data_IF_088101715531
#
_entry.id   IF_088101715531
#
_cell.length_a   1.000
_cell.length_b   1.000
_cell.length_c   1.000
_cell.angle_alpha   90.00
_cell.angle_beta   90.00
_cell.angle_gamma   90.00
#
_symmetry.space_group_name_H-M   'P 1'
#
loop_
_entity.id
_entity.type
_entity.pdbx_description
1 polymer ?
#
# COMPACT_ATOMS: atom_id res chain seq x y z
N UNK A 1 -5.31 -12.33 9.76
CA UNK A 1 -4.80 -10.95 9.09
C UNK A 1 -5.67 -10.24 8.43
N UNK A 2 -7.02 -9.37 8.56
CA UNK A 2 -7.67 -8.89 7.81
C UNK A 2 -7.50 -8.52 6.37
N UNK A 3 -6.10 -7.69 6.51
CA UNK A 3 -5.81 -7.83 5.00
C UNK A 3 -5.07 -8.47 4.07
N UNK A 4 -4.46 -9.57 4.24
CA UNK A 4 -3.85 -10.60 3.58
C UNK A 4 -5.53 -11.66 3.10
N UNK A 5 -6.02 -11.59 4.46
CA UNK A 5 -7.25 -12.94 4.04
C UNK A 5 -8.08 -12.24 2.74
N UNK A 6 -8.16 -10.56 2.67
CA UNK A 6 -8.71 -9.98 1.87
C UNK A 6 -8.33 -10.01 0.52
N UNK A 7 -7.28 -10.28 0.62
CA UNK A 7 -6.03 -9.99 -1.11
C UNK A 7 -6.57 -11.67 -1.45
N UNK A 8 -6.49 -12.68 -0.39
CA UNK A 8 -6.71 -13.85 -0.79
C UNK A 8 -7.83 -14.12 -1.48
N UNK A 9 -8.62 -13.45 -0.78
CA UNK A 9 -10.13 -13.82 -1.13
C UNK A 9 -10.58 -12.97 -2.43
N UNK A 10 -10.01 -11.99 -2.91
CA UNK A 10 -9.78 -11.91 -3.99
C UNK A 10 -9.45 -12.42 -5.41
N UNK A 11 -8.22 -13.46 -4.70
CA UNK A 11 -7.92 -14.46 -5.95
C UNK A 11 -6.42 -14.17 -6.21
N UNK A 12 -5.73 -13.13 -5.92
CA UNK A 12 -4.22 -12.47 -5.48
C UNK A 12 -3.83 -13.61 -5.02
N UNK A 13 -2.54 -13.37 -5.43
CA UNK A 13 -1.41 -14.54 -4.40
C UNK A 13 -0.10 -13.45 -3.12
N UNK A 14 -0.37 -13.31 -2.40
CA UNK A 14 0.13 -13.00 -1.58
C UNK A 14 1.24 -13.55 -1.21
N UNK A 15 3.02 -12.33 -0.77
CA UNK A 15 3.94 -12.11 -0.84
C UNK A 15 3.26 -11.62 1.01
N UNK A 16 3.91 -12.33 2.13
CA UNK A 16 3.11 -12.24 2.98
C UNK A 16 5.08 -11.69 4.02
N UNK A 17 5.35 -10.58 4.27
CA UNK A 17 6.68 -9.74 4.52
C UNK A 17 6.60 -9.62 5.97
N UNK A 18 5.55 -9.40 6.74
CA UNK A 18 5.05 -8.86 7.79
C UNK A 18 5.68 -9.48 9.04
N UNK A 19 5.46 -8.78 10.35
CA UNK A 19 5.75 -9.34 11.44
C UNK A 19 4.50 -10.28 11.71
N UNK A 20 4.78 -11.21 12.19
CA UNK A 20 3.66 -12.36 13.10
C UNK A 20 3.32 -12.82 14.56
N UNK A 21 4.11 -12.04 15.12
CA UNK A 21 4.30 -11.71 16.22
C UNK A 21 3.68 -9.99 16.94
N UNK A 22 3.83 -10.02 18.52
CA UNK A 22 3.41 -8.81 19.21
C UNK A 22 4.68 -7.97 19.26
N UNK A 23 5.38 -8.25 19.03
CA UNK A 23 7.02 -7.45 19.52
C UNK A 23 6.60 -5.81 18.38
N UNK A 24 7.41 -4.83 18.58
CA UNK A 24 7.69 -3.99 17.93
C UNK A 24 8.46 -4.08 17.17
N UNK A 25 8.12 -3.51 16.20
CA UNK A 25 9.75 -3.71 15.27
C UNK A 25 9.87 -2.12 14.01
N UNK A 26 10.92 -1.91 13.46
CA UNK A 26 10.76 -0.60 13.09
C UNK A 26 10.12 -0.41 11.91
N UNK A 27 9.51 0.57 11.53
CA UNK A 27 9.00 0.77 10.01
C UNK A 27 9.67 0.78 9.35
N UNK A 28 10.94 1.53 9.30
CA UNK A 28 11.48 1.28 7.96
C UNK A 28 12.28 0.13 7.55
N UNK A 29 12.65 -0.86 8.26
CA UNK A 29 12.82 -2.37 7.88
C UNK A 29 11.73 -3.30 7.39
N UNK A 30 10.50 -2.69 7.97
CA UNK A 30 9.45 -3.48 7.02
C UNK A 30 8.78 -2.44 5.77
N UNK A 31 8.91 -1.48 5.60
CA UNK A 31 9.31 -0.49 4.42
C UNK A 31 10.63 -1.37 3.11
N UNK A 32 11.34 -1.53 4.00
CA UNK A 32 12.79 -1.94 2.96
C UNK A 32 12.62 -3.87 2.47
N UNK A 33 12.10 -4.54 3.42
CA UNK A 33 11.60 -5.82 2.71
C UNK A 33 10.36 -5.60 1.58
N UNK A 34 9.32 -4.76 1.79
CA UNK A 34 8.40 -4.45 0.65
C UNK A 34 9.42 -3.95 -0.58
N UNK A 35 10.03 -3.14 -0.42
CA UNK A 35 10.46 -2.33 -1.42
C UNK A 35 11.68 -3.48 -2.26
N UNK A 36 12.45 -4.28 -1.72
CA UNK A 36 13.05 -5.14 -2.27
C UNK A 36 12.21 -6.56 -3.17
N UNK A 37 10.93 -6.67 -2.59
CA UNK A 37 10.22 -7.53 -3.13
C UNK A 37 9.72 -6.32 -4.67
N UNK A 38 9.65 -5.42 -4.79
CA UNK A 38 9.38 -4.63 -5.62
C UNK A 38 10.78 -4.09 -6.89
N UNK A 39 11.55 -4.90 -6.33
CA UNK A 39 12.73 -4.59 -7.32
C UNK A 39 13.22 -5.89 -7.07
N UNK A 40 13.10 -7.07 -6.64
CA UNK A 40 12.98 -8.32 -7.28
C UNK A 40 11.90 -8.32 -8.40
N UNK A 41 11.25 -8.02 -8.84
CA UNK A 41 9.94 -7.70 -9.84
C UNK A 41 8.93 -9.20 -8.95
N UNK A 42 8.97 -9.03 -7.87
CA UNK A 42 7.85 -9.63 -7.29
C UNK A 42 6.82 -10.01 -6.88
N UNK A 43 6.42 -8.53 -6.70
CA UNK A 43 5.00 -7.92 -6.38
C UNK A 43 5.07 -7.09 -7.55
N UNK A 44 3.98 -6.56 -7.61
CA UNK A 44 3.34 -5.46 -8.28
C UNK A 44 2.52 -4.24 -7.48
N UNK A 45 2.05 -4.83 -6.54
CA UNK A 45 1.18 -3.67 -5.30
C UNK A 45 1.37 -4.08 -3.76
N UNK A 46 1.77 -3.42 -2.47
CA UNK A 46 1.89 -3.74 -1.95
C UNK A 46 1.02 -2.74 -0.35
N UNK A 47 0.94 -3.20 0.62
CA UNK A 47 0.14 -2.95 1.30
C UNK A 47 1.33 -2.64 2.68
N UNK A 48 1.06 -1.53 3.48
CA UNK A 48 2.30 -1.68 4.56
C UNK A 48 1.41 -0.89 5.69
N UNK A 49 1.11 -1.55 6.94
CA UNK A 49 0.12 -1.14 8.18
C UNK A 49 1.45 -1.26 9.39
N UNK A 50 1.04 0.23 9.64
CA UNK A 50 1.61 0.27 11.17
C UNK A 50 0.37 1.64 12.28
N UNK A 51 0.98 1.79 12.94
CA UNK A 51 0.33 2.55 14.07
C UNK A 51 -0.67 3.34 13.41
N UNK A 52 0.03 4.08 12.74
CA UNK A 52 -1.42 6.04 11.67
C UNK A 52 -0.49 5.18 10.39
N UNK A 53 0.71 4.53 10.06
CA UNK A 53 0.94 4.83 8.68
C UNK A 53 1.31 5.60 8.04
N UNK A 54 1.79 6.95 8.73
CA UNK A 54 2.27 8.26 8.60
C UNK A 54 4.15 8.04 8.38
N UNK A 55 4.86 7.38 8.84
CA UNK A 55 6.04 6.52 9.24
C UNK A 55 6.42 6.11 7.96
N UNK A 56 6.00 4.71 8.17
CA UNK A 56 6.14 3.48 7.20
C UNK A 56 5.34 4.79 5.28
N UNK A 57 4.97 5.54 5.30
CA UNK A 57 4.84 5.69 4.13
C UNK A 57 5.60 6.79 3.41
N UNK A 58 6.38 7.79 4.81
CA UNK A 58 7.32 8.41 4.40
C UNK A 58 8.09 7.70 3.63
N UNK A 59 8.77 6.51 4.58
CA UNK A 59 10.06 5.83 4.62
C UNK A 59 10.05 4.90 3.12
N UNK A 60 8.90 4.60 2.56
CA UNK A 60 8.55 3.87 1.08
C UNK A 60 8.61 4.89 -0.19
N UNK A 61 8.69 5.83 0.20
CA UNK A 61 8.01 7.13 -0.55
C UNK A 61 9.60 7.68 -0.71
N UNK A 62 10.45 7.54 -0.09
CA UNK A 62 12.11 7.69 -0.31
C UNK A 62 12.63 7.14 -1.52
N UNK A 63 11.97 5.75 -1.94
CA UNK A 63 12.36 4.89 -3.09
C UNK A 63 12.34 5.46 -4.41
N UNK A 64 12.78 5.31 -5.45
CA UNK A 64 12.32 5.44 -6.78
C UNK A 64 11.34 4.62 -7.25
N UNK A 65 10.10 5.19 -7.99
CA UNK A 65 9.47 4.10 -8.76
C UNK A 65 8.44 3.64 -7.79
N UNK A 66 8.52 4.35 -6.52
CA UNK A 66 7.64 4.00 -5.12
C UNK A 66 6.37 5.06 -4.69
N UNK A 67 5.21 4.82 -4.77
CA UNK A 67 4.07 5.76 -4.90
C UNK A 67 3.29 5.32 -3.84
N UNK A 68 3.74 5.39 -2.55
CA UNK A 68 3.21 5.00 -1.31
C UNK A 68 2.02 5.83 -1.20
N UNK A 69 1.01 5.58 -0.96
CA UNK A 69 -0.16 6.48 -0.63
C UNK A 69 -1.17 6.13 1.13
N UNK A 70 -0.74 7.05 1.75
CA UNK A 70 -1.81 6.66 2.90
C UNK A 70 -2.71 7.11 2.88
N UNK A 71 -4.30 5.95 3.23
CA UNK A 71 -5.43 6.05 3.17
C UNK A 71 -5.91 5.94 4.31
N UNK A 72 -7.14 6.14 4.62
CA UNK A 72 -8.05 6.55 6.01
C UNK A 72 -9.49 5.86 5.38
N UNK A 73 -9.38 6.13 4.07
CA UNK A 73 -10.95 5.61 3.58
C UNK A 73 -10.80 5.19 2.16
N UNK A 74 -12.48 4.89 2.14
CA UNK A 74 -12.83 4.22 0.48
C UNK A 74 -12.37 5.02 -1.00
N UNK A 75 -12.74 6.50 -0.25
CA UNK A 75 -12.50 7.54 -1.43
C UNK A 75 -10.57 8.36 -1.77
N UNK A 76 -10.11 7.98 -0.49
CA UNK A 76 -9.03 8.24 -0.56
C UNK A 76 -7.85 7.02 -1.42
N UNK A 77 -8.58 5.84 -0.89
CA UNK A 77 -7.91 4.51 -1.62
C UNK A 77 -8.07 4.79 -3.45
N UNK A 78 -9.64 4.93 -3.47
CA UNK A 78 -10.01 5.13 -5.15
C UNK A 78 -8.93 6.14 -5.90
N UNK A 79 -8.61 7.19 -5.41
CA UNK A 79 -8.20 8.70 -5.64
C UNK A 79 -6.25 8.05 -5.90
N UNK A 80 -5.87 7.35 -4.82
CA UNK A 80 -4.82 7.29 -5.13
C UNK A 80 -4.10 6.53 -6.33
N UNK A 81 -5.39 5.41 -6.59
CA UNK A 81 -5.17 4.60 -7.99
C UNK A 81 -5.08 5.33 -8.84
N UNK A 82 -6.82 6.32 -8.80
CA UNK A 82 -7.09 6.99 -10.24
C UNK A 82 -6.40 7.90 -10.65
N UNK A 83 -5.57 8.87 -9.58
CA UNK A 83 -4.73 10.37 -9.98
C UNK A 83 -3.58 9.80 -9.86
N UNK A 84 -2.93 8.82 -8.84
CA UNK A 84 -1.49 8.83 -8.65
C UNK A 84 -1.04 7.71 -9.01
N UNK A 85 -1.23 6.51 -9.28
CA UNK A 85 -1.20 5.27 -9.73
C UNK A 85 -0.33 4.46 -8.45
N UNK A 86 -0.68 4.82 -7.06
CA UNK A 86 -0.31 4.79 -5.83
C UNK A 86 -0.34 2.51 -6.49
N UNK A 87 1.05 2.31 -5.92
CA UNK A 87 1.77 0.91 -6.08
C UNK A 87 1.97 0.33 -4.80
N UNK A 88 1.75 0.76 -3.43
CA UNK A 88 1.72 1.19 -2.27
C UNK A 88 0.71 1.46 -1.68
N UNK A 89 -0.26 0.95 -0.70
CA UNK A 89 -1.32 1.43 0.44
C UNK A 89 -1.15 1.47 1.73
N UNK A 90 -0.56 2.79 2.18
CA UNK A 90 -0.07 2.78 3.42
C UNK A 90 -1.90 3.05 4.31
N UNK A 91 -1.70 1.74 5.47
CA UNK A 91 -2.80 1.72 6.51
C UNK A 91 -2.38 1.80 8.17
N UNK A 92 -3.04 2.96 8.85
CA UNK A 92 -3.09 3.10 9.93
C UNK A 92 -3.70 2.24 11.03
N UNK A 93 -3.24 1.16 11.28
CA UNK A 93 -3.72 0.14 12.25
C UNK A 93 -5.05 0.57 13.22
N UNK A 94 -4.25 1.83 13.88
CA UNK A 94 -4.78 2.13 15.13
C UNK A 94 -6.07 2.77 14.36
N UNK A 95 -6.19 3.35 13.45
CA UNK A 95 -7.15 5.03 12.84
C UNK A 95 -8.17 3.70 11.69
N UNK A 96 -7.82 2.58 11.60
CA UNK A 96 -8.61 1.74 10.34
C UNK A 96 -9.34 0.44 10.86
N UNK A 97 -10.59 0.31 10.88
CA UNK A 97 -11.57 -0.92 11.72
C UNK A 97 -10.95 -2.01 10.38
N UNK A 98 -11.18 -3.07 10.54
CA UNK A 98 -10.75 -4.63 9.85
C UNK A 98 -11.90 -4.60 8.71
N UNK A 99 -12.99 -4.18 8.84
CA UNK A 99 -14.05 -4.01 7.63
C UNK A 99 -13.98 -3.30 6.39
N UNK A 100 -13.37 -1.79 7.59
CA UNK A 100 -12.80 -0.62 6.74
C UNK A 100 -11.66 -1.06 5.51
N UNK A 101 -10.86 -1.58 6.43
CA UNK A 101 -9.26 -1.84 5.49
C UNK A 101 -9.90 -2.75 4.94
N UNK A 102 -10.25 -4.12 4.93
CA UNK A 102 -10.71 -4.88 3.95
C UNK A 102 -11.29 -4.27 2.49
N UNK A 103 -12.10 -2.92 2.90
CA UNK A 103 -12.99 -2.54 1.79
C UNK A 103 -12.12 -1.20 0.71
N UNK A 104 -11.04 -1.08 1.57
CA UNK A 104 -9.76 -0.11 0.88
C UNK A 104 -9.00 -0.98 0.28
N UNK A 105 -8.62 -2.07 0.60
CA UNK A 105 -7.68 -3.35 0.27
C UNK A 105 -8.73 -3.20 -1.77
N UNK A 106 -10.10 -3.91 -1.75
CA UNK A 106 -10.68 -4.27 -2.50
C UNK A 106 -10.62 -3.58 -3.67
N UNK A 107 -10.96 -2.05 -3.22
CA UNK A 107 -10.41 -0.90 -3.91
C UNK A 107 -9.70 -0.24 -4.93
N UNK A 108 -8.16 -0.80 -3.63
CA UNK A 108 -7.07 -0.66 -4.45
C UNK A 108 -6.58 -1.37 -5.21
N UNK A 109 -7.31 -2.75 -4.80
CA UNK A 109 -6.66 -3.65 -6.46
C UNK A 109 -7.47 -3.61 -7.48
N UNK A 110 -8.49 -3.32 -7.30
CA UNK A 110 -9.60 -3.17 -8.28
C UNK A 110 -10.10 -2.16 -9.18
N UNK A 111 -9.09 -0.73 -8.46
CA UNK A 111 -8.92 0.36 -8.70
C UNK A 111 -7.93 0.64 -9.93
N UNK A 112 -8.46 0.86 -11.08
CA UNK A 112 -7.07 1.27 -12.56
C UNK A 112 -6.74 2.83 -12.47
N UNK A 113 -5.46 2.89 -13.01
CA UNK A 113 -5.59 4.43 -12.97
C UNK A 113 -5.95 5.10 -14.36
N UNK A 114 -5.79 6.47 -14.56
CA UNK A 114 -7.36 7.28 -15.02
C UNK A 114 -5.75 7.23 -16.58
N UNK A 115 -5.27 7.65 -15.81
CA UNK A 115 -4.06 8.48 -17.00
C UNK A 115 -4.11 9.43 -17.70
N UNK A 116 -4.12 9.65 -18.65
CA UNK A 116 -4.28 11.75 -19.19
C UNK A 116 -3.34 12.21 -18.57
N UNK A 117 -3.90 13.60 -17.84
CA UNK A 117 -2.96 14.31 -17.57
C UNK A 117 -2.76 13.89 -15.86
N UNK A 118 -3.07 12.84 -15.41
CA UNK A 118 -2.49 12.43 -14.56
C UNK A 118 -1.49 11.96 -14.88
N UNK A 119 -0.85 10.80 -15.90
CA UNK A 119 0.22 10.57 -15.92
C UNK A 119 1.56 11.33 -16.46
N UNK A 120 1.19 12.87 -16.90
CA UNK A 120 2.28 13.72 -16.70
C UNK A 120 2.69 13.66 -15.56
N UNK A 121 1.75 13.75 -14.06
CA UNK A 121 2.03 14.83 -13.13
C UNK A 121 2.57 12.96 -12.14
N UNK A 122 2.31 12.35 -12.76
CA UNK A 122 2.80 11.02 -11.87
C UNK A 122 4.26 10.73 -12.12
N UNK A 123 4.65 11.18 -13.53
CA UNK A 123 6.27 10.55 -14.37
C UNK A 123 6.77 11.75 -13.56
N UNK A 124 6.49 13.04 -13.05
CA UNK A 124 7.18 13.60 -12.62
C UNK A 124 7.57 13.43 -10.91
N UNK A 125 7.11 12.48 -10.70
CA UNK A 125 7.52 11.94 -9.27
C UNK A 125 8.59 11.47 -8.81
N UNK A 126 8.97 10.99 -10.03
CA UNK A 126 10.05 9.96 -10.21
C UNK A 126 10.11 8.65 -10.31
#
# INVERSE_FOLDING_TARGET
QPVVEEIRALGFDVLDLGTHDAESVDYPDMAANLLAAFDDGRVARGFLICGTGIGISIAANRHPGIRAALCYDAETAALARQHNDANIMCLGGRKTDPDQAREMVRIFLETEFEGGRHARRVAKLG
#
